data_IF_856033357669
#
_entry.id   IF_856033357669
#
_cell.length_a   1.000
_cell.length_b   1.000
_cell.length_c   1.000
_cell.angle_alpha   90.00
_cell.angle_beta   90.00
_cell.angle_gamma   90.00
#
_symmetry.space_group_name_H-M   'P 1'
#
loop_
_entity.id
_entity.type
_entity.pdbx_description
1 polymer ?
#
# COMPACT_ATOMS: atom_id res chain seq x y z
N UNK A 1 -2.94 20.04 -11.53
CA UNK A 1 -2.71 18.43 -11.09
C UNK A 1 -3.73 17.78 -11.94
N UNK A 2 -3.85 17.14 -12.77
CA UNK A 2 -5.18 15.96 -13.71
C UNK A 2 -5.24 15.12 -13.03
N UNK A 3 -4.30 14.58 -12.31
CA UNK A 3 -4.66 13.51 -11.24
C UNK A 3 -5.51 14.30 -10.48
N UNK A 4 -4.81 14.69 -9.50
CA UNK A 4 -5.93 15.74 -8.30
C UNK A 4 -7.42 16.00 -8.52
N UNK A 5 -7.51 15.92 -10.03
CA UNK A 5 -8.50 16.79 -10.57
C UNK A 5 -10.02 15.45 -10.44
N UNK A 6 -8.96 14.64 -10.60
CA UNK A 6 -10.30 13.49 -10.18
C UNK A 6 -11.18 13.07 -8.97
N UNK A 7 -10.73 13.66 -7.77
CA UNK A 7 -11.08 14.38 -6.48
C UNK A 7 -12.17 15.52 -6.78
N UNK A 8 -12.18 15.80 -7.37
CA UNK A 8 -13.01 17.65 -7.86
C UNK A 8 -14.49 17.20 -7.86
N UNK A 9 -15.27 17.66 -6.89
CA UNK A 9 -16.63 17.06 -6.31
C UNK A 9 -16.47 15.67 -5.28
N UNK A 10 -15.90 15.32 -5.24
CA UNK A 10 -16.07 14.51 -3.64
C UNK A 10 -15.95 15.12 -2.36
N UNK A 11 -16.63 15.31 -1.45
CA UNK A 11 -16.52 15.91 -0.43
C UNK A 11 -15.71 15.12 0.78
N UNK A 12 -15.31 15.84 1.92
CA UNK A 12 -14.61 15.61 2.66
C UNK A 12 -15.52 15.07 4.09
N UNK A 13 -15.48 14.31 4.42
CA UNK A 13 -16.34 13.49 5.69
C UNK A 13 -15.68 13.97 6.73
N UNK A 14 -16.64 14.48 7.76
CA UNK A 14 -16.66 15.31 9.31
C UNK A 14 -16.16 14.54 10.18
N UNK A 15 -14.99 14.29 10.62
CA UNK A 15 -14.54 13.99 11.67
C UNK A 15 -14.57 14.47 13.39
N UNK A 16 -15.83 14.14 14.23
CA UNK A 16 -16.11 14.51 15.40
C UNK A 16 -14.94 14.13 16.35
N UNK A 17 -13.74 14.26 16.32
CA UNK A 17 -12.69 13.93 17.43
C UNK A 17 -11.56 15.41 17.52
N UNK A 18 -11.34 15.75 18.26
CA UNK A 18 -10.48 16.26 18.79
C UNK A 18 -9.34 15.90 18.52
N UNK A 19 -8.19 17.11 17.59
CA UNK A 19 -6.70 16.20 17.29
C UNK A 19 -5.77 15.45 18.15
N UNK A 20 -6.06 15.63 19.05
CA UNK A 20 -5.30 14.93 20.28
C UNK A 20 -5.30 13.07 20.15
N UNK A 21 -6.45 12.99 19.76
CA UNK A 21 -7.36 11.45 19.63
C UNK A 21 -7.27 11.48 18.17
N UNK A 22 -7.65 12.17 17.27
CA UNK A 22 -7.98 11.84 15.67
C UNK A 22 -6.36 11.78 14.86
N UNK A 23 -5.48 12.68 15.69
CA UNK A 23 -4.54 12.63 14.83
C UNK A 23 -3.40 11.56 15.07
N UNK A 24 -3.85 10.66 16.39
CA UNK A 24 -2.39 9.37 16.65
C UNK A 24 -2.28 8.34 15.10
N UNK A 25 -0.97 8.60 15.24
CA UNK A 25 -0.37 7.68 14.45
C UNK A 25 -0.22 6.08 15.36
N UNK A 26 0.10 5.50 14.70
CA UNK A 26 0.19 4.27 15.46
C UNK A 26 0.91 2.93 14.35
N UNK A 27 2.31 2.10 15.02
CA UNK A 27 2.37 1.25 14.44
C UNK A 27 2.32 0.16 13.69
N UNK A 28 3.02 -0.29 12.84
CA UNK A 28 1.87 -1.53 12.02
C UNK A 28 2.64 -2.27 12.51
N UNK A 29 3.25 -3.02 13.20
CA UNK A 29 3.71 -3.74 14.28
C UNK A 29 2.18 -4.35 15.45
N UNK A 30 1.97 -2.83 15.78
CA UNK A 30 1.23 -2.77 16.76
C UNK A 30 -0.08 -3.35 16.15
N UNK A 31 -0.64 -2.39 14.87
CA UNK A 31 -1.63 -3.36 14.42
C UNK A 31 -1.87 -4.80 14.52
N UNK A 32 -0.88 -5.06 13.53
CA UNK A 32 -0.77 -6.84 13.76
C UNK A 32 -0.54 -7.40 14.51
N UNK A 33 -0.40 -7.06 16.00
CA UNK A 33 -0.67 -7.78 17.41
C UNK A 33 -1.51 -7.79 17.74
N UNK A 34 -2.57 -6.75 17.37
CA UNK A 34 -3.73 -6.42 18.38
C UNK A 34 -4.82 -6.84 17.57
N UNK A 35 -5.13 -6.20 16.06
CA UNK A 35 -6.19 -6.43 15.13
C UNK A 35 -5.47 -7.54 14.24
N UNK A 36 -4.24 -8.24 14.02
CA UNK A 36 -4.21 -9.06 13.23
C UNK A 36 -3.61 -8.48 12.13
N UNK A 37 -3.85 -9.75 10.91
CA UNK A 37 -3.02 -9.42 9.56
C UNK A 37 -1.48 -9.04 9.70
N UNK A 38 -0.83 -8.91 8.97
CA UNK A 38 0.52 -9.12 8.34
C UNK A 38 1.13 -7.65 8.43
N UNK A 39 2.23 -7.67 8.56
CA UNK A 39 2.70 -5.87 8.44
C UNK A 39 2.68 -5.46 7.03
N UNK A 40 2.78 -6.28 6.17
CA UNK A 40 3.86 -5.69 4.99
C UNK A 40 2.20 -5.55 3.60
N UNK A 41 1.30 -6.43 3.68
CA UNK A 41 0.17 -6.28 2.57
C UNK A 41 -0.76 -4.96 2.67
N UNK A 42 -0.93 -4.25 1.82
CA UNK A 42 -2.18 -3.74 1.46
C UNK A 42 -3.45 -4.17 2.17
N UNK A 43 -3.99 -5.08 1.63
CA UNK A 43 -5.17 -5.76 2.40
C UNK A 43 -4.70 -7.25 2.99
N UNK A 44 -4.22 -6.96 4.56
CA UNK A 44 -4.27 -8.16 5.14
C UNK A 44 -5.24 -9.10 5.30
N UNK A 45 -4.85 -10.01 5.83
CA UNK A 45 -5.65 -11.12 5.88
C UNK A 45 -5.76 -11.83 7.04
N UNK A 46 -6.79 -11.06 8.28
CA UNK A 46 -6.64 -11.36 9.55
C UNK A 46 -6.96 -12.26 9.76
N UNK A 47 -6.50 -13.18 11.07
CA UNK A 47 -6.93 -14.63 11.32
C UNK A 47 -7.46 -15.03 12.19
N UNK A 48 -8.17 -15.87 12.25
CA UNK A 48 -9.67 -16.60 12.95
C UNK A 48 -9.90 -15.65 14.17
N UNK A 49 -8.70 -15.77 15.25
CA UNK A 49 -8.51 -15.58 16.41
C UNK A 49 -8.86 -14.52 16.94
N UNK A 50 -8.31 -13.23 16.34
CA UNK A 50 -8.70 -12.06 15.82
C UNK A 50 -9.88 -11.70 15.59
N UNK A 51 -10.57 -12.36 14.40
CA UNK A 51 -11.84 -12.61 14.05
C UNK A 51 -12.97 -12.43 15.17
N UNK A 52 -12.78 -13.90 15.78
CA UNK A 52 -13.15 -13.79 17.17
C UNK A 52 -13.68 -13.30 17.99
N UNK A 53 -12.52 -12.18 18.17
CA UNK A 53 -12.27 -11.16 19.14
C UNK A 53 -13.20 -10.02 18.96
N UNK A 54 -13.03 -9.22 17.41
CA UNK A 54 -13.84 -8.04 17.34
C UNK A 54 -13.90 -8.07 15.67
N UNK A 55 -14.58 -9.15 15.16
CA UNK A 55 -14.87 -9.13 14.12
C UNK A 55 -14.74 -8.03 13.05
N UNK A 56 -13.21 -7.39 12.75
CA UNK A 56 -13.12 -6.72 12.02
C UNK A 56 -12.34 -7.59 10.86
N UNK A 57 -12.35 -7.63 9.21
CA UNK A 57 -11.75 -7.93 8.50
C UNK A 57 -11.54 -7.17 7.19
N UNK A 58 -11.94 -6.05 7.21
CA UNK A 58 -12.01 -4.80 6.60
C UNK A 58 -10.45 -4.12 6.21
N UNK A 59 -9.27 -3.94 6.86
CA UNK A 59 -8.54 -3.41 7.37
C UNK A 59 -7.73 -3.19 5.87
N UNK A 60 -6.69 -1.96 5.30
CA UNK A 60 -6.15 -1.44 4.39
C UNK A 60 -5.38 -0.40 4.63
N UNK A 61 -3.88 -0.74 4.46
CA UNK A 61 -2.79 0.24 4.37
C UNK A 61 -1.80 0.39 3.44
N UNK A 62 -1.85 2.14 3.04
CA UNK A 62 -1.81 2.54 2.38
C UNK A 62 -0.29 3.38 2.01
N UNK A 63 0.29 3.24 1.39
CA UNK A 63 1.93 3.51 1.14
C UNK A 63 1.86 4.27 0.15
N UNK A 64 1.94 5.79 0.90
CA UNK A 64 2.15 6.72 -0.05
C UNK A 64 3.37 6.91 -1.32
N UNK A 65 4.62 5.96 -0.86
CA UNK A 65 5.42 6.05 -1.91
C UNK A 65 4.72 5.33 -2.96
N UNK A 66 3.58 4.24 -3.18
CA UNK A 66 2.93 3.53 -3.89
C UNK A 66 2.04 5.05 -4.01
N UNK A 67 1.09 5.32 -3.58
CA UNK A 67 0.11 6.04 -3.45
C UNK A 67 -0.24 7.36 -3.07
N UNK A 68 0.71 8.25 -3.80
CA UNK A 68 0.95 9.76 -3.32
C UNK A 68 -0.34 10.58 -2.84
N UNK A 69 -1.39 10.33 -3.93
CA UNK A 69 -2.48 10.78 -3.58
C UNK A 69 -3.85 9.95 -2.83
N UNK A 70 -3.63 9.25 -1.67
CA UNK A 70 -4.23 8.80 -0.51
C UNK A 70 -4.61 9.46 -0.05
N UNK A 71 -5.58 8.93 0.96
CA UNK A 71 -5.81 10.01 2.19
C UNK A 71 -4.94 10.82 3.19
N UNK A 72 -4.51 11.80 3.69
CA UNK A 72 -3.19 12.30 4.12
C UNK A 72 -4.14 12.94 5.32
N UNK A 73 -5.21 12.98 5.52
CA UNK A 73 -5.75 13.92 6.26
C UNK A 73 -6.96 12.64 6.34
N UNK A 74 -7.46 12.72 8.13
CA UNK A 74 -8.92 12.07 8.55
C UNK A 74 -9.91 12.52 7.80
N UNK A 75 -10.54 11.47 7.07
CA UNK A 75 -12.21 12.00 6.19
C UNK A 75 -11.52 12.65 4.56
N UNK A 76 -10.46 12.59 4.38
CA UNK A 76 -9.78 13.46 3.20
C UNK A 76 -10.72 12.49 1.94
N UNK A 77 -10.75 12.77 0.50
CA UNK A 77 -11.12 11.85 -0.39
C UNK A 77 -9.56 11.17 -0.57
N UNK A 78 -9.71 10.85 -1.41
CA UNK A 78 -7.98 10.26 -2.37
C UNK A 78 -7.78 9.22 -3.20
N UNK A 79 -6.86 8.89 -3.96
CA UNK A 79 -6.71 8.12 -4.74
C UNK A 79 -6.02 6.76 -4.36
N UNK A 80 -6.32 5.45 -4.45
CA UNK A 80 -5.87 4.47 -5.14
C UNK A 80 -5.25 3.90 -6.20
N UNK A 81 -3.89 3.75 -6.51
CA UNK A 81 -3.18 3.03 -7.49
C UNK A 81 -3.29 1.68 -7.41
N UNK A 82 -3.45 1.08 -8.55
CA UNK A 82 -3.73 -0.59 -7.98
C UNK A 82 -3.42 -1.25 -9.61
N UNK A 83 -2.53 -2.80 -9.68
CA UNK A 83 -2.10 -3.05 -10.66
C UNK A 83 -3.03 -4.48 -11.23
N UNK A 84 -3.78 -5.01 -10.31
CA UNK A 84 -4.17 -6.08 -10.22
C UNK A 84 -5.26 -6.72 -9.37
N UNK A 85 -5.55 -6.26 -8.59
CA UNK A 85 -7.24 -6.24 -7.37
C UNK A 85 -8.02 -6.47 -8.41
N UNK A 86 -8.87 -7.59 -8.19
CA UNK A 86 -10.24 -7.48 -8.44
C UNK A 86 -11.47 -6.68 -8.59
N UNK A 87 -11.74 -5.89 -9.11
CA UNK A 87 -13.11 -4.62 -8.68
C UNK A 87 -13.73 -5.07 -7.48
N UNK A 88 -14.56 -6.59 -7.63
CA UNK A 88 -15.66 -6.58 -6.51
C UNK A 88 -14.62 -6.90 -5.30
N UNK A 89 -13.21 -7.09 -4.60
CA UNK A 89 -12.46 -6.85 -3.59
C UNK A 89 -12.55 -5.34 -3.39
N UNK A 90 -12.48 -5.12 -4.27
CA UNK A 90 -12.56 -3.38 -3.81
C UNK A 90 -13.81 -2.40 -3.44
N UNK A 91 -14.60 -2.95 -3.57
CA UNK A 91 -16.16 -3.11 -3.52
C UNK A 91 -16.40 -2.62 -2.32
N UNK A 92 -15.43 -3.24 -1.45
CA UNK A 92 -16.09 -3.48 0.36
C UNK A 92 -15.69 -2.35 0.47
N UNK A 93 -16.45 -1.70 1.95
CA UNK A 93 -15.99 -0.43 3.04
C UNK A 93 -14.76 -0.93 3.45
N UNK A 94 -13.77 -0.15 3.40
CA UNK A 94 -12.54 -0.64 4.26
C UNK A 94 -12.00 0.69 5.07
N UNK A 95 -11.45 -0.16 6.22
CA UNK A 95 -10.61 0.79 7.52
C UNK A 95 -9.14 1.10 6.96
N UNK A 96 -8.85 2.17 6.10
CA UNK A 96 -7.58 2.50 5.57
C UNK A 96 -7.01 3.51 6.60
N UNK A 97 -5.83 3.21 6.26
CA UNK A 97 -4.48 3.53 7.37
C UNK A 97 -3.60 4.18 6.18
N UNK A 98 -2.99 5.41 6.46
CA UNK A 98 -2.05 5.94 5.34
C UNK A 98 -0.52 6.19 6.40
N UNK A 99 0.34 5.41 5.53
CA UNK A 99 1.90 5.97 6.01
C UNK A 99 2.05 6.89 6.24
N UNK A 100 2.01 7.70 6.92
CA UNK A 100 2.66 9.46 7.10
C UNK A 100 3.83 9.33 6.99
N UNK A 101 4.38 8.52 7.81
CA UNK A 101 5.97 8.25 8.04
C UNK A 101 6.27 6.94 8.12
N UNK A 102 7.94 6.57 8.22
CA UNK A 102 8.32 5.11 8.30
C UNK A 102 7.67 4.94 10.35
N UNK A 103 6.96 3.60 9.99
CA UNK A 103 6.20 3.21 11.59
C UNK A 103 5.24 4.27 11.83
N UNK A 104 4.65 4.90 11.36
CA UNK A 104 3.38 6.14 11.75
C UNK A 104 2.40 6.09 10.68
N UNK A 105 1.63 5.08 11.21
CA UNK A 105 0.23 4.74 10.29
C UNK A 105 -0.77 5.37 11.02
N UNK A 106 -1.41 6.60 10.30
CA UNK A 106 -2.60 6.78 10.58
C UNK A 106 -4.31 6.29 10.26
N UNK A 107 -5.06 6.24 10.81
CA UNK A 107 -6.31 6.00 10.66
C UNK A 107 -7.15 6.90 10.04
N UNK A 108 -7.25 7.01 8.97
CA UNK A 108 -8.07 7.54 7.60
C UNK A 108 -9.47 7.68 7.84
N UNK A 109 -10.03 6.75 8.26
CA UNK A 109 -11.98 6.04 8.28
C UNK A 109 -12.05 5.13 7.44
N UNK A 110 -13.33 5.50 7.23
CA UNK A 110 -14.45 3.87 6.54
C UNK A 110 -14.14 4.62 5.51
N UNK A 111 -13.39 3.77 3.96
CA UNK A 111 -14.06 4.22 2.94
C UNK A 111 -14.23 3.49 1.46
N UNK A 112 -15.16 3.45 0.94
CA UNK A 112 -15.72 2.98 -0.27
C UNK A 112 -14.52 3.58 -1.41
N UNK A 113 -14.42 2.45 -2.78
CA UNK A 113 -13.54 2.83 -3.38
C UNK A 113 -14.52 2.49 -5.03
N UNK A 114 -13.99 3.18 -6.16
CA UNK A 114 -14.63 3.26 -7.18
C UNK A 114 -14.18 3.36 -8.40
N UNK A 115 -13.94 2.60 -9.65
CA UNK A 115 -13.14 2.38 -10.20
C UNK A 115 -13.41 3.92 -11.56
N UNK A 116 -12.13 4.31 -11.99
CA UNK A 116 -12.15 5.48 -12.30
C UNK A 116 -11.29 4.91 -13.50
N UNK A 117 -11.10 6.31 -14.88
CA UNK A 117 -10.41 5.82 -15.75
C UNK A 117 -8.58 5.19 -15.47
N UNK A 118 -7.88 4.60 -15.83
CA UNK A 118 -6.42 4.54 -15.89
C UNK A 118 -6.07 5.73 -15.80
N UNK A 119 -4.85 5.97 -15.51
CA UNK A 119 -4.04 7.15 -15.66
C UNK A 119 -3.56 6.65 -17.50
N UNK A 120 -3.44 8.40 -17.51
CA UNK A 120 -2.82 8.55 -19.30
C UNK A 120 -1.90 8.10 -18.75
N UNK A 121 -1.04 8.29 -20.10
CA UNK A 121 0.51 7.89 -20.10
C UNK A 121 1.10 9.21 -19.87
N UNK A 122 0.47 10.57 -20.22
CA UNK A 122 0.71 11.79 -19.55
C UNK A 122 0.97 11.92 -17.95
N UNK A 123 -0.44 11.70 -17.49
CA UNK A 123 -0.34 11.84 -15.94
C UNK A 123 0.18 10.79 -15.29
N UNK A 124 0.87 9.69 -15.80
CA UNK A 124 1.60 8.34 -15.61
C UNK A 124 3.63 9.82 -15.80
N UNK A 125 3.57 10.28 -16.59
CA UNK A 125 4.60 10.95 -16.60
C UNK A 125 4.93 12.05 -15.78
N UNK A 126 4.23 12.50 -15.23
CA UNK A 126 3.89 13.79 -14.34
C UNK A 126 4.25 13.00 -12.77
N UNK A 127 3.45 12.05 -12.84
CA UNK A 127 4.27 11.34 -11.04
C UNK A 127 6.32 11.41 -11.46
N UNK A 128 5.97 11.43 -9.36
CA UNK A 128 7.23 11.78 -8.93
C UNK A 128 8.05 10.60 -9.53
N UNK A 129 9.63 10.89 -10.18
CA UNK A 129 10.61 9.55 -10.31
C UNK A 129 10.70 8.58 -9.21
N UNK A 130 10.21 8.87 -8.05
CA UNK A 130 10.06 8.12 -7.12
C UNK A 130 9.32 7.31 -6.85
N UNK A 131 8.22 7.62 -7.01
CA UNK A 131 6.54 6.80 -7.07
C UNK A 131 6.67 5.64 -8.60
N UNK A 132 7.01 6.35 -10.02
CA UNK A 132 7.28 5.45 -11.00
C UNK A 132 8.35 4.18 -10.87
N UNK A 133 9.33 4.70 -10.12
CA UNK A 133 10.61 3.80 -9.89
C UNK A 133 10.29 2.59 -8.53
N UNK A 134 9.53 3.25 -7.84
CA UNK A 134 9.20 1.78 -6.31
C UNK A 134 7.94 1.67 -7.41
N UNK A 135 6.86 1.43 -8.19
CA UNK A 135 5.79 0.90 -8.44
C UNK A 135 6.90 -0.19 -9.90
N UNK A 136 7.44 0.19 -10.54
CA UNK A 136 8.46 -0.51 -11.35
C UNK A 136 9.08 -1.52 -10.52
N UNK A 137 9.83 -1.76 -9.61
CA UNK A 137 10.66 -2.34 -8.36
C UNK A 137 9.57 -3.61 -8.02
N UNK A 138 8.41 -2.93 -7.33
CA UNK A 138 7.86 -4.10 -6.89
C UNK A 138 6.83 -4.45 -8.03
N UNK A 139 6.46 -4.37 -9.05
CA UNK A 139 6.13 -5.21 -10.56
C UNK A 139 7.16 -6.00 -11.00
N UNK A 140 7.93 -5.84 -10.68
CA UNK A 140 9.13 -6.60 -11.09
C UNK A 140 9.59 -7.62 -10.34
N UNK A 141 9.26 -7.97 -8.72
CA UNK A 141 9.58 -8.88 -7.87
C UNK A 141 8.55 -9.29 -7.06
N UNK A 142 7.44 -8.79 -7.50
CA UNK A 142 6.18 -9.48 -6.52
C UNK A 142 5.08 -10.20 -7.15
N UNK A 143 4.92 -10.98 -6.63
CA UNK A 143 3.45 -11.94 -7.36
C UNK A 143 2.46 -11.76 -8.41
N UNK A 144 1.77 -10.43 -7.68
CA UNK A 144 0.90 -9.61 -8.11
C UNK A 144 1.16 -8.62 -9.54
N UNK A 145 2.76 -8.56 -9.63
CA UNK A 145 2.92 -8.13 -10.97
C UNK A 145 3.02 -9.04 -12.06
N UNK A 146 3.05 -9.98 -12.12
CA UNK A 146 2.93 -11.18 -12.99
C UNK A 146 2.46 -10.87 -14.19
N UNK A 147 0.90 -9.64 -14.29
CA UNK A 147 -0.11 -9.47 -15.31
C UNK A 147 0.94 -8.51 -15.72
N UNK A 148 1.10 -7.52 -15.33
CA UNK A 148 2.36 -6.48 -16.46
C UNK A 148 3.27 -7.34 -16.58
N UNK A 149 4.05 -7.80 -15.92
CA UNK A 149 5.45 -8.98 -16.52
C UNK A 149 5.35 -9.02 -18.08
N UNK A 150 3.63 -10.31 -17.87
CA UNK A 150 3.42 -10.99 -18.93
C UNK A 150 2.85 -9.98 -20.18
N UNK A 151 2.21 -9.09 -19.46
CA UNK A 151 1.74 -8.04 -20.74
C UNK A 151 3.02 -7.23 -21.91
N UNK A 152 3.93 -6.74 -20.89
CA UNK A 152 5.41 -6.67 -21.83
C UNK A 152 6.24 -7.39 -22.46
N UNK A 153 6.40 -8.76 -22.29
CA UNK A 153 6.83 -9.76 -22.35
C UNK A 153 6.19 -10.03 -24.15
N UNK A 154 5.25 -10.29 -23.99
CA UNK A 154 4.07 -10.61 -25.08
C UNK A 154 4.40 -9.40 -25.96
N UNK A 155 3.76 -8.03 -25.54
CA UNK A 155 4.31 -6.95 -26.40
C UNK A 155 5.27 -6.75 -27.18
N UNK A 156 6.44 -7.19 -26.63
CA UNK A 156 7.63 -6.99 -27.42
C UNK A 156 8.11 -8.29 -28.27
N UNK A 157 7.63 -9.92 -27.75
CA UNK A 157 6.92 -10.65 -29.19
C UNK A 157 6.65 -10.19 -30.13
N UNK A 158 5.25 -9.73 -30.09
CA UNK A 158 4.32 -9.50 -31.12
C UNK A 158 4.75 -8.26 -31.77
N UNK A 159 5.62 -7.72 -31.52
CA UNK A 159 5.38 -6.00 -31.70
C UNK A 159 4.22 -4.96 -31.56
N UNK A 160 3.21 -5.95 -30.87
CA UNK A 160 2.32 -4.65 -30.74
C UNK A 160 1.27 -5.47 -28.81
N UNK A 161 0.01 -4.48 -29.47
CA UNK A 161 -0.38 -4.33 -27.63
C UNK A 161 -1.25 -5.75 -27.95
N UNK A 162 -0.67 -6.91 -26.74
CA UNK A 162 -1.62 -8.22 -27.09
C UNK A 162 -3.02 -7.91 -26.02
N UNK A 163 -3.65 -8.65 -26.75
CA UNK A 163 -5.13 -8.85 -26.03
C UNK A 163 -4.98 -9.15 -25.16
N UNK A 164 -6.21 -9.49 -24.14
CA UNK A 164 -6.58 -9.79 -22.44
C UNK A 164 -6.55 -10.89 -22.76
N UNK A 165 -6.76 -12.11 -23.76
CA UNK A 165 -7.49 -13.36 -23.93
C UNK A 165 -5.33 -14.05 -23.90
N UNK A 166 -4.34 -13.70 -24.98
CA UNK A 166 -3.65 -13.74 -25.12
C UNK A 166 -2.45 -13.49 -23.34
N UNK A 167 -2.96 -12.52 -23.25
CA UNK A 167 -2.18 -12.20 -21.34
C UNK A 167 -3.10 -13.44 -20.72
N UNK A 168 -4.25 -13.88 -20.74
CA UNK A 168 -4.79 -14.68 -19.61
C UNK A 168 -4.05 -16.32 -19.67
N UNK A 169 -4.02 -16.81 -21.61
CA UNK A 169 -3.08 -17.47 -21.92
C UNK A 169 -1.68 -17.78 -21.28
N UNK A 170 -0.96 -17.04 -21.62
CA UNK A 170 0.04 -16.64 -21.07
C UNK A 170 0.34 -16.72 -19.29
N UNK A 171 -0.74 -16.16 -19.24
CA UNK A 171 -0.53 -16.97 -17.49
C UNK A 171 -0.73 -18.00 -16.96
N UNK A 172 -1.65 -18.82 -18.02
CA UNK A 172 -1.79 -19.87 -17.36
C UNK A 172 -0.69 -20.96 -17.66
N UNK A 173 0.32 -20.37 -18.69
CA UNK A 173 1.78 -21.33 -18.78
C UNK A 173 2.84 -21.62 -17.59
N UNK A 174 2.19 -20.82 -16.61
CA UNK A 174 3.31 -20.61 -15.64
C UNK A 174 4.49 -20.13 -15.64
N UNK A 175 4.51 -19.69 -16.76
CA UNK A 175 5.90 -18.61 -16.66
C UNK A 175 5.41 -17.45 -15.74
N UNK A 176 6.71 -17.10 -15.15
CA UNK A 176 6.34 -15.39 -14.24
C UNK A 176 7.14 -14.15 -14.69
N UNK A 177 7.92 -14.37 -16.53
CA UNK A 177 8.25 -13.59 -16.74
C UNK A 177 9.38 -12.60 -15.74
N UNK A 178 10.00 -13.16 -15.08
CA UNK A 178 11.08 -12.60 -14.37
C UNK A 178 12.43 -12.21 -14.93
N UNK A 179 12.48 -12.20 -16.60
CA UNK A 179 13.56 -11.74 -17.13
C UNK A 179 12.94 -10.17 -17.72
N UNK A 180 11.74 -9.88 -17.53
CA UNK A 180 10.80 -8.50 -17.46
C UNK A 180 11.53 -7.44 -16.18
N UNK A 181 12.61 -6.46 -16.06
CA UNK A 181 13.34 -5.87 -14.79
C UNK A 181 12.59 -4.42 -14.76
N UNK A 182 12.96 -4.10 -13.73
CA UNK A 182 12.05 -2.92 -13.39
C UNK A 182 12.10 -1.65 -14.11
N UNK A 183 13.17 -1.42 -15.29
CA UNK A 183 13.90 -0.24 -16.07
C UNK A 183 13.15 -0.50 -17.51
N UNK A 184 12.71 -2.31 -17.84
CA UNK A 184 11.60 -2.26 -18.95
C UNK A 184 10.13 -2.04 -18.29
N UNK A 185 10.20 -2.30 -17.15
CA UNK A 185 8.41 -1.85 -16.89
C UNK A 185 8.40 -0.45 -17.27
N UNK A 186 9.68 0.35 -15.96
CA UNK A 186 9.13 2.15 -15.80
C UNK A 186 9.26 2.53 -17.09
N UNK A 187 9.97 1.64 -18.39
CA UNK A 187 9.90 2.30 -19.89
C UNK A 187 8.91 2.21 -20.19
N UNK A 188 8.34 0.82 -20.32
CA UNK A 188 6.98 0.49 -20.78
C UNK A 188 5.47 0.90 -20.31
N UNK A 189 5.36 1.59 -19.13
CA UNK A 189 4.39 3.14 -18.28
C UNK A 189 4.64 3.97 -19.51
N UNK A 190 5.96 4.66 -19.80
CA UNK A 190 6.29 5.88 -20.50
C UNK A 190 6.21 5.99 -21.61
N UNK A 191 6.18 4.26 -22.60
CA UNK A 191 5.58 4.56 -23.45
C UNK A 191 4.15 4.61 -23.97
N UNK A 192 3.34 3.67 -22.48
CA UNK A 192 2.05 3.82 -22.65
C UNK A 192 1.54 1.66 -22.60
N UNK A 193 2.08 0.96 -23.10
CA UNK A 193 2.22 -0.58 -23.67
C UNK A 193 0.97 -1.05 -21.75
N UNK A 194 1.52 -0.79 -21.15
CA UNK A 194 0.78 -0.51 -19.49
C UNK A 194 0.35 0.57 -19.13
N UNK A 195 -0.71 0.45 -18.55
CA UNK A 195 -1.70 1.53 -17.80
C UNK A 195 -1.59 1.20 -16.45
N UNK A 196 -1.54 2.23 -15.26
CA UNK A 196 -1.98 2.15 -14.26
C UNK A 196 -3.90 2.25 -14.18
N UNK A 197 -3.99 1.48 -13.65
CA UNK A 197 -5.42 1.58 -12.78
C UNK A 197 -5.80 2.02 -12.00
N UNK A 198 -6.54 3.00 -11.55
CA UNK A 198 -6.90 4.33 -10.43
C UNK A 198 -8.57 3.96 -10.35
N UNK A 199 -8.25 4.13 -8.46
CA UNK A 199 -9.73 4.17 -8.04
C UNK A 199 -9.45 5.30 -7.21
N UNK A 200 -10.98 6.16 -7.52
CA UNK A 200 -11.43 6.92 -6.44
C UNK A 200 -11.77 6.58 -4.70
N UNK A 201 -11.76 7.25 -4.05
CA UNK A 201 -11.39 6.64 -2.53
C UNK A 201 -12.06 7.52 -2.00
N UNK A 202 -13.88 7.04 -1.21
CA UNK A 202 -14.28 8.39 -0.54
C UNK A 202 -15.30 8.12 0.92
N UNK A 203 -14.58 8.89 1.57
CA UNK A 203 -14.56 8.24 3.29
C UNK A 203 -15.88 8.49 3.20
N UNK A 204 -16.99 7.11 3.72
CA UNK A 204 -18.35 7.07 3.57
C UNK A 204 -18.35 7.37 5.44
N UNK A 205 -17.51 6.47 6.12
CA UNK A 205 -17.99 7.09 7.59
C UNK A 205 -16.47 7.14 8.63
N UNK A 206 -16.76 7.62 9.68
CA UNK A 206 -15.48 7.27 10.56
C UNK A 206 -15.63 6.96 12.15
N UNK A 207 -15.07 5.54 12.11
CA UNK A 207 -15.24 5.01 13.39
C UNK A 207 -14.91 5.63 14.71
N UNK A 208 -15.56 6.35 15.34
CA UNK A 208 -14.86 6.65 16.55
C UNK A 208 -14.67 6.32 18.00
N UNK A 209 -15.24 5.53 17.92
CA UNK A 209 -15.31 4.32 18.70
C UNK A 209 -14.06 3.09 18.90
N UNK A 210 -13.84 3.17 17.53
CA UNK A 210 -12.44 2.28 17.09
C UNK A 210 -10.90 3.05 17.49
N UNK A 211 -11.18 4.46 16.87
CA UNK A 211 -10.13 5.10 17.39
C UNK A 211 -10.15 5.72 18.78
N UNK A 212 -10.95 5.77 19.67
CA UNK A 212 -10.52 5.82 20.82
C UNK A 212 -9.79 4.79 21.19
N UNK A 213 -10.47 3.26 21.08
CA UNK A 213 -9.53 2.14 21.12
C UNK A 213 -8.28 2.20 21.10
N UNK A 214 -7.88 2.09 19.86
CA UNK A 214 -7.08 2.20 19.16
C UNK A 214 -5.53 2.85 19.75
N UNK A 215 -6.15 4.31 20.24
CA UNK A 215 -5.36 5.36 20.62
C UNK A 215 -5.25 4.72 22.57
N UNK A 216 -6.15 4.01 23.37
CA UNK A 216 -6.22 3.93 24.59
C UNK A 216 -5.27 2.28 24.72
N UNK A 217 -5.63 1.88 23.75
CA UNK A 217 -4.42 0.19 23.26
C UNK A 217 -3.17 0.76 22.65
N UNK A 218 -2.46 1.88 21.96
CA UNK A 218 -1.77 2.31 21.46
C UNK A 218 -0.52 2.36 22.47
N UNK A 219 -1.26 3.36 23.82
CA UNK A 219 -0.50 4.08 24.72
C UNK A 219 -0.03 3.56 25.77
N UNK A 220 -0.37 2.14 25.74
CA UNK A 220 -0.44 1.00 26.65
C UNK A 220 1.04 -0.11 26.17
N UNK A 221 0.83 -0.10 24.27
CA UNK A 221 1.74 -0.43 23.70
C UNK A 221 2.99 -0.81 23.73
N UNK A 222 3.69 -1.88 24.56
CA UNK A 222 5.61 -2.04 23.99
C UNK A 222 5.52 -2.57 23.13
N UNK A 223 6.50 -2.11 22.19
CA UNK A 223 7.05 -3.20 20.96
C UNK A 223 8.14 -4.22 21.61
N UNK A 224 7.22 -5.42 21.01
CA UNK A 224 8.37 -6.50 21.19
C UNK A 224 10.02 -6.84 20.95
N UNK A 225 10.61 -7.38 21.66
CA UNK A 225 12.02 -6.82 21.66
C UNK A 225 12.64 -7.70 20.37
N UNK A 226 13.24 -7.13 19.70
CA UNK A 226 13.98 -7.34 18.77
C UNK A 226 14.27 -8.71 18.61
N UNK A 227 14.22 -10.18 17.66
CA UNK A 227 14.42 -11.38 18.12
C UNK A 227 15.74 -10.93 17.33
N UNK A 228 16.73 -12.14 18.63
CA UNK A 228 17.75 -12.37 18.85
C UNK A 228 18.20 -12.90 17.15
N UNK A 229 19.27 -12.19 16.28
CA UNK A 229 19.35 -12.90 15.02
C UNK A 229 19.98 -14.57 15.64
N UNK A 230 19.72 -15.20 15.25
CA UNK A 230 19.24 -16.61 14.80
C UNK A 230 20.82 -17.18 14.46
N UNK A 231 21.41 -17.50 15.59
CA UNK A 231 22.93 -18.05 15.44
C UNK A 231 23.22 -18.75 14.50
N UNK A 232 23.74 -18.91 13.76
CA UNK A 232 24.32 -19.45 12.38
C UNK A 232 24.50 -21.41 13.23
N UNK A 233 23.17 -21.90 13.66
CA UNK A 233 22.95 -23.16 13.36
C UNK A 233 23.10 -24.14 12.22
N UNK A 234 24.02 -25.01 12.38
CA UNK A 234 24.56 -25.97 11.69
C UNK A 234 23.65 -26.58 10.42
N UNK A 235 23.92 -25.79 8.68
CA UNK A 235 22.90 -26.69 8.14
C UNK A 235 22.51 -28.10 7.76
N UNK A 236 21.52 -28.57 8.37
CA UNK A 236 20.89 -29.52 7.80
C UNK A 236 20.46 -29.23 6.00
N UNK A 237 21.54 -29.64 4.76
CA UNK A 237 21.70 -29.23 3.54
C UNK A 237 20.27 -29.82 3.37
N UNK A 238 19.45 -28.86 3.03
CA UNK A 238 18.18 -28.67 1.95
C UNK A 238 18.66 -27.10 1.44
N UNK A 239 18.68 -26.92 -0.23
CA UNK A 239 19.12 -26.19 -0.91
C UNK A 239 18.00 -24.51 -0.50
N UNK A 240 18.57 -23.95 0.20
CA UNK A 240 18.26 -22.57 0.52
C UNK A 240 18.15 -21.28 -0.73
N UNK A 241 17.11 -21.59 -1.14
CA UNK A 241 17.02 -20.33 -2.22
C UNK A 241 17.13 -19.08 -1.50
N UNK A 242 17.56 -18.58 -2.17
CA UNK A 242 18.45 -16.93 -2.38
C UNK A 242 17.04 -15.90 -2.16
N UNK A 243 16.31 -15.87 -1.23
CA UNK A 243 15.04 -15.03 -1.10
C UNK A 243 15.20 -14.13 0.17
N UNK A 244 16.54 -13.59 0.26
CA UNK A 244 16.86 -12.72 1.55
C UNK A 244 17.54 -11.67 1.15
N UNK A 245 18.63 -11.81 -0.15
CA UNK A 245 19.07 -10.12 -0.16
C UNK A 245 18.17 -8.68 -0.79
N UNK A 246 16.76 -9.44 -1.82
CA UNK A 246 16.04 -8.84 -2.29
C UNK A 246 15.23 -8.07 -1.32
N UNK A 247 14.90 -8.77 -0.69
CA UNK A 247 13.55 -8.28 0.84
C UNK A 247 14.22 -7.33 1.55
N UNK A 248 15.48 -6.94 2.04
CA UNK A 248 16.89 -6.43 2.85
C UNK A 248 16.31 -4.93 1.84
N UNK A 249 16.44 -5.00 0.69
CA UNK A 249 16.64 -3.12 -0.11
C UNK A 249 15.60 -3.06 0.07
N UNK A 250 14.32 -3.84 0.03
CA UNK A 250 12.68 -3.20 0.26
C UNK A 250 12.45 -2.52 1.64
N UNK A 251 13.04 -3.22 2.66
CA UNK A 251 12.68 -2.59 3.37
C UNK A 251 13.98 -1.14 3.89
N UNK A 252 14.94 -1.00 3.60
CA UNK A 252 15.61 0.59 3.19
C UNK A 252 14.87 1.40 2.31
N UNK A 253 14.49 0.88 1.02
CA UNK A 253 13.72 1.89 0.20
C UNK A 253 12.30 2.41 0.37
N UNK A 254 11.87 1.32 1.11
CA UNK A 254 10.29 1.89 1.99
C UNK A 254 10.48 2.76 3.48
N UNK A 255 11.81 2.60 3.31
CA UNK A 255 11.73 3.43 4.78
C UNK A 255 12.53 5.53 4.44
N UNK A 256 12.73 5.40 3.04
CA UNK A 256 13.65 7.27 2.79
C UNK A 256 11.77 7.95 3.04
N UNK A 257 12.38 8.83 4.21
CA UNK A 257 11.07 9.69 4.44
C UNK A 257 9.92 10.45 3.09
N UNK A 258 9.13 10.59 3.50
CA UNK A 258 8.19 11.20 2.35
C UNK A 258 8.16 13.13 2.43
N UNK A 259 9.05 13.79 3.09
CA UNK A 259 9.21 14.28 3.99
C UNK A 259 8.72 15.77 3.09
N UNK A 260 9.05 16.00 1.79
CA UNK A 260 9.30 16.78 1.33
C UNK A 260 7.76 17.94 0.41
N UNK A 261 7.38 17.13 -0.08
CA UNK A 261 5.66 17.28 -0.44
C UNK A 261 4.43 16.63 0.07
N UNK A 262 4.38 15.88 1.11
CA UNK A 262 2.99 15.69 1.66
C UNK A 262 2.17 16.77 2.36
N UNK A 263 0.80 17.07 1.72
CA UNK A 263 -0.14 17.91 2.06
C UNK A 263 -0.22 18.34 3.62
N UNK A 264 0.61 16.58 4.25
CA UNK A 264 0.38 16.92 5.95
C UNK A 264 1.75 16.95 6.46
N UNK A 265 2.16 18.79 6.71
CA UNK A 265 3.10 19.14 7.21
C UNK A 265 2.96 17.94 8.24
N UNK A 266 4.29 17.43 8.70
CA UNK A 266 4.25 16.22 10.79
C UNK A 266 4.43 17.52 11.28
N UNK A 267 3.06 17.73 12.43
CA UNK A 267 3.11 18.54 13.46
C UNK A 267 4.19 17.57 14.26
N UNK A 268 5.01 18.20 14.80
CA UNK A 268 6.27 17.54 15.76
C UNK A 268 5.66 16.90 16.56
N UNK A 269 6.34 15.83 16.76
CA UNK A 269 5.95 14.58 17.47
C UNK A 269 6.08 14.88 19.00
N UNK A 270 5.03 15.85 19.48
CA UNK A 270 4.84 15.95 21.28
C UNK A 270 5.25 14.39 21.62
N UNK A 271 6.81 14.46 22.15
CA UNK A 271 7.49 13.81 22.66
C UNK A 271 6.66 13.32 23.84
N UNK A 272 6.28 11.69 24.05
CA UNK A 272 5.54 11.29 25.23
C UNK A 272 6.09 12.16 26.32
N UNK A 273 4.80 12.30 27.43
CA UNK A 273 4.97 12.61 28.51
C UNK A 273 5.61 11.88 29.49
N UNK A 274 7.15 12.59 29.99
CA UNK A 274 8.34 11.88 30.79
C UNK A 274 7.25 11.65 31.94
N UNK A 275 7.14 10.46 32.30
CA UNK A 275 7.10 10.18 33.95
C UNK A 275 7.86 11.13 35.02
N UNK A 276 6.57 11.52 35.62
CA UNK A 276 6.85 12.23 36.87
C UNK A 276 6.48 10.98 37.78
#
# INVERSE_FOLDING_TARGET
DTVRDRLKGIEFHEVPLDHDVRDVVVDRRFMSKVYGGNPQETFPQVAQKFLREHHMDDFMYLNLNMNPHAPQVPGAPGLFFDADVPVDALSKIRRVFSRINSKQWEYMGQYKMEPVASLTTDEWKQQRKTVRLFWASKLSTWKWGIRCRATIHLHEQFGRRPTGREIEEALQGGNRYNNVTKERIAEAFLKGWVTMPVWTMKCVDYDVNFQRELVAKFANWVPPPPSKPKGTGQSCQGTKRKRQEDRALDEEEDEKPIADDLVYHPKGTRSRPGRA
#
